data_IF_143954561730
#
_entry.id   IF_143954561730
#
_cell.length_a   1.000
_cell.length_b   1.000
_cell.length_c   1.000
_cell.angle_alpha   90.00
_cell.angle_beta   90.00
_cell.angle_gamma   90.00
#
_symmetry.space_group_name_H-M   'P 1'
#
loop_
_entity.id
_entity.type
_entity.pdbx_description
1 polymer ?
#
# COMPACT_ATOMS: atom_id res chain seq x y z
N UNK A 1 -22.03 11.49 6.70
CA UNK A 1 -22.32 9.81 6.28
C UNK A 1 -20.89 9.96 5.07
N UNK A 2 -19.81 9.47 5.71
CA UNK A 2 -19.11 9.40 4.56
C UNK A 2 -19.05 8.67 3.82
N UNK A 3 -18.87 8.32 1.85
CA UNK A 3 -18.96 6.90 1.43
C UNK A 3 -18.11 6.07 1.42
N UNK A 4 -18.10 4.65 1.95
CA UNK A 4 -17.63 3.94 2.17
C UNK A 4 -16.21 4.18 0.79
N UNK A 5 -14.93 3.86 1.21
CA UNK A 5 -14.15 3.81 0.33
C UNK A 5 -13.91 2.28 0.02
N UNK A 6 -14.49 1.38 0.72
CA UNK A 6 -14.49 -0.18 0.38
C UNK A 6 -14.64 -0.19 -1.56
N UNK A 7 -13.37 -0.73 -2.24
CA UNK A 7 -13.60 -1.33 -3.86
C UNK A 7 -13.69 -0.44 -4.35
N UNK A 8 -13.01 0.88 -4.05
CA UNK A 8 -12.77 2.19 -4.79
C UNK A 8 -11.35 2.52 -4.98
N UNK A 9 -11.03 2.73 -6.27
CA UNK A 9 -9.94 3.85 -5.94
C UNK A 9 -9.58 5.07 -5.10
N UNK A 10 -10.41 5.30 -4.13
CA UNK A 10 -10.31 6.58 -3.83
C UNK A 10 -9.59 7.23 -3.07
N UNK A 11 -9.31 8.10 -2.55
CA UNK A 11 -8.26 9.01 -1.63
C UNK A 11 -9.55 9.92 -0.77
N UNK A 12 -9.20 9.64 0.41
CA UNK A 12 -9.37 10.41 1.52
C UNK A 12 -8.21 11.41 2.07
N UNK A 13 -8.81 13.08 1.65
CA UNK A 13 -7.90 14.19 1.96
C UNK A 13 -8.74 14.71 3.58
N UNK A 14 -7.98 14.84 4.66
CA UNK A 14 -7.45 15.17 6.05
C UNK A 14 -7.06 16.93 6.02
N UNK A 15 -7.58 17.74 6.49
CA UNK A 15 -6.75 18.77 6.52
C UNK A 15 -7.13 19.32 7.61
N UNK A 16 -6.29 19.34 8.63
CA UNK A 16 -5.94 20.12 9.86
C UNK A 16 -5.57 21.27 9.90
N UNK A 17 -4.61 21.89 8.98
CA UNK A 17 -4.60 23.47 9.40
C UNK A 17 -4.58 24.02 7.49
N UNK A 18 -4.99 24.98 7.36
CA UNK A 18 -4.78 25.54 5.74
C UNK A 18 -6.44 25.18 5.64
N UNK A 19 -6.72 25.58 3.92
CA UNK A 19 -7.98 25.23 3.88
C UNK A 19 -7.87 24.01 2.22
N UNK A 20 -9.30 24.17 1.85
CA UNK A 20 -8.73 22.60 0.77
C UNK A 20 -10.31 23.90 -0.02
N UNK A 21 -9.95 23.44 -1.51
CA UNK A 21 -10.65 24.04 -2.63
C UNK A 21 -10.92 22.96 -3.40
N UNK A 22 -12.33 22.14 -3.21
CA UNK A 22 -12.39 21.23 -4.49
C UNK A 22 -14.44 21.75 -4.54
N UNK A 23 -14.74 21.56 -5.81
CA UNK A 23 -15.83 21.37 -6.79
C UNK A 23 -15.95 23.27 -6.89
N UNK A 24 -14.79 23.88 -6.67
CA UNK A 24 -15.02 25.67 -6.23
C UNK A 24 -15.43 26.49 -5.06
N UNK A 25 -15.41 24.83 -4.41
CA UNK A 25 -16.04 25.54 -2.62
C UNK A 25 -14.70 25.21 -2.25
N UNK A 26 -14.67 26.27 -1.29
CA UNK A 26 -13.61 26.41 -0.13
C UNK A 26 -13.99 25.61 1.10
N UNK A 27 -12.92 24.66 1.72
CA UNK A 27 -13.29 24.40 3.06
C UNK A 27 -12.05 24.23 4.09
N UNK A 28 -12.63 25.31 5.03
CA UNK A 28 -11.29 25.41 6.46
C UNK A 28 -11.05 23.83 7.09
N UNK A 29 -9.94 24.00 7.87
CA UNK A 29 -10.14 23.17 8.73
C UNK A 29 -10.50 22.93 10.00
N UNK A 30 -11.18 22.06 10.74
CA UNK A 30 -10.73 20.85 9.78
C UNK A 30 -11.49 20.29 8.92
N UNK A 31 -11.47 19.70 8.11
CA UNK A 31 -12.24 19.23 6.89
C UNK A 31 -11.73 18.09 6.78
N UNK A 32 -12.85 16.89 5.98
CA UNK A 32 -12.11 15.36 5.57
C UNK A 32 -13.22 15.62 4.08
N UNK A 33 -12.31 15.53 2.85
CA UNK A 33 -13.32 14.81 1.65
C UNK A 33 -12.83 13.68 1.42
N UNK A 34 -13.78 12.92 0.41
CA UNK A 34 -13.03 11.34 -0.03
C UNK A 34 -13.60 12.11 -1.80
N UNK A 35 -12.40 11.40 -2.48
CA UNK A 35 -12.10 12.05 -3.92
C UNK A 35 -12.31 10.30 -4.47
N UNK A 36 -13.17 10.60 -5.58
CA UNK A 36 -12.88 9.19 -6.74
C UNK A 36 -12.06 9.69 -7.30
N UNK A 37 -11.11 8.86 -8.35
CA UNK A 37 -10.43 9.27 -9.65
C UNK A 37 -10.40 9.65 -10.71
N UNK A 38 -12.16 10.28 -10.59
CA UNK A 38 -13.38 11.05 -11.84
C UNK A 38 -13.33 12.31 -11.00
N UNK A 39 -13.01 12.32 -10.19
CA UNK A 39 -13.71 13.91 -9.27
C UNK A 39 -12.74 15.17 -9.99
N UNK A 40 -13.08 16.01 -9.85
CA UNK A 40 -12.22 17.40 -9.93
C UNK A 40 -10.98 17.52 -8.87
N UNK A 41 -10.20 17.71 -9.73
CA UNK A 41 -9.28 18.52 -8.51
C UNK A 41 -9.42 19.42 -7.94
N UNK A 42 -8.26 18.81 -6.81
CA UNK A 42 -8.69 20.02 -5.54
C UNK A 42 -7.25 20.48 -5.26
N UNK A 43 -7.31 22.01 -4.67
CA UNK A 43 -6.34 22.60 -4.55
C UNK A 43 -6.36 23.29 -2.76
N UNK A 44 -5.16 22.42 -2.38
CA UNK A 44 -4.66 22.72 -0.95
C UNK A 44 -4.14 24.57 -0.64
N UNK A 45 -4.19 25.19 0.40
CA UNK A 45 -4.08 26.41 0.36
C UNK A 45 -3.41 26.77 1.89
N UNK A 46 -1.94 26.87 2.07
CA UNK A 46 -1.27 27.12 3.00
C UNK A 46 -1.78 28.31 4.09
N UNK A 47 -2.38 28.07 5.06
CA UNK A 47 -2.84 29.15 6.16
C UNK A 47 -1.69 30.47 6.18
N UNK A 48 -1.73 31.47 7.04
CA UNK A 48 -0.70 32.11 8.01
C UNK A 48 -0.01 31.05 9.48
N UNK A 49 -0.42 29.78 9.76
CA UNK A 49 -0.21 28.94 10.07
C UNK A 49 0.88 27.87 9.46
N UNK A 50 0.51 27.57 8.33
CA UNK A 50 0.50 26.85 7.37
C UNK A 50 -0.16 25.69 7.09
N UNK A 51 0.29 24.79 6.66
CA UNK A 51 -1.05 23.36 6.14
C UNK A 51 -0.25 22.29 6.74
N UNK A 52 -1.43 21.41 7.10
CA UNK A 52 -1.37 20.11 7.69
C UNK A 52 -2.48 19.05 6.84
N UNK A 53 -2.20 18.51 6.31
CA UNK A 53 -2.77 17.68 5.69
C UNK A 53 -1.91 16.30 5.03
N UNK A 54 -3.00 15.56 5.37
CA UNK A 54 -3.29 13.82 5.10
C UNK A 54 -3.93 13.00 3.98
N UNK A 55 -3.34 12.44 3.58
CA UNK A 55 -3.74 11.39 2.09
C UNK A 55 -4.11 10.47 2.38
N UNK A 56 -4.77 9.82 2.61
CA UNK A 56 -4.68 8.60 2.27
C UNK A 56 -5.95 7.75 1.29
N UNK A 57 -5.15 6.90 0.86
CA UNK A 57 -5.12 6.12 -0.75
C UNK A 57 -5.95 4.98 -0.07
N UNK A 58 -7.12 4.44 -0.12
CA UNK A 58 -7.40 3.08 0.36
C UNK A 58 -8.48 2.52 -1.41
N UNK A 59 -8.21 1.33 -1.50
CA UNK A 59 -7.07 0.18 -0.74
C UNK A 59 -5.90 0.82 -1.14
N UNK A 60 -4.61 0.63 -0.36
CA UNK A 60 -3.52 0.42 -0.67
C UNK A 60 -2.72 0.35 -1.95
N UNK A 61 -2.67 1.17 -2.96
CA UNK A 61 -1.92 1.05 -3.92
C UNK A 61 -0.39 0.69 -3.65
N UNK A 62 -0.35 -0.23 -3.45
CA UNK A 62 1.05 -0.99 -2.70
C UNK A 62 1.38 -1.85 -2.75
N UNK A 63 0.57 -3.25 -3.19
CA UNK A 63 0.72 -4.38 -3.06
C UNK A 63 0.17 -5.42 -4.41
N UNK A 64 0.22 -4.28 -6.13
CA UNK A 64 -0.30 -5.12 -7.16
C UNK A 64 0.46 -4.22 -7.97
N UNK A 65 1.90 -3.88 -8.48
CA UNK A 65 2.32 -3.45 -9.42
C UNK A 65 1.98 -4.92 -10.07
N UNK A 66 1.17 -5.23 -10.68
CA UNK A 66 0.85 -6.15 -11.16
C UNK A 66 1.12 -5.44 -13.24
N UNK A 67 2.37 -5.59 -13.78
CA UNK A 67 2.63 -6.05 -15.31
C UNK A 67 3.81 -7.40 -15.04
N UNK A 68 3.26 -9.06 -14.91
CA UNK A 68 3.71 -10.25 -15.08
C UNK A 68 2.42 -10.95 -14.82
N UNK A 69 1.64 -11.04 -16.37
CA UNK A 69 0.63 -12.44 -16.37
C UNK A 69 1.36 -13.35 -15.95
N UNK A 70 0.78 -13.88 -14.36
CA UNK A 70 1.18 -14.68 -13.31
C UNK A 70 0.23 -15.54 -13.94
N UNK A 71 -0.05 -16.73 -14.19
CA UNK A 71 -0.80 -17.79 -14.55
C UNK A 71 -0.59 -18.73 -12.83
N UNK A 72 -1.57 -19.10 -12.48
CA UNK A 72 -1.71 -19.49 -11.40
C UNK A 72 -0.75 -21.10 -11.15
N UNK A 73 0.39 -20.60 -11.28
CA UNK A 73 0.84 -21.69 -10.44
C UNK A 73 0.61 -22.51 -9.35
N UNK A 74 -0.58 -23.24 -9.32
CA UNK A 74 -0.78 -24.43 -7.79
C UNK A 74 0.65 -24.47 -7.30
N UNK A 75 1.69 -24.55 -8.01
CA UNK A 75 2.64 -25.65 -7.32
C UNK A 75 3.37 -24.53 -5.86
N UNK A 76 3.36 -23.28 -6.46
CA UNK A 76 4.31 -22.36 -5.83
C UNK A 76 3.41 -21.31 -4.39
N UNK A 77 3.92 -21.38 -3.34
CA UNK A 77 3.23 -20.37 -2.35
C UNK A 77 4.02 -19.24 -2.54
N UNK A 78 3.12 -18.42 -1.63
CA UNK A 78 3.25 -16.63 -1.51
C UNK A 78 3.39 -16.16 0.00
N UNK A 79 4.36 -15.92 0.32
CA UNK A 79 4.38 -15.82 1.89
C UNK A 79 4.54 -13.99 2.24
N UNK A 80 3.88 -13.64 3.57
CA UNK A 80 3.99 -12.36 3.75
C UNK A 80 4.74 -12.17 4.60
N UNK A 81 5.15 -11.00 5.18
CA UNK A 81 5.55 -10.62 6.83
C UNK A 81 4.48 -10.17 7.37
N UNK A 82 4.40 -10.37 8.73
CA UNK A 82 3.28 -9.92 9.06
C UNK A 82 3.78 -8.44 9.80
N UNK A 83 5.04 -7.83 9.83
CA UNK A 83 5.33 -6.52 9.95
C UNK A 83 5.48 -5.54 9.03
N UNK A 84 5.74 -6.05 8.09
CA UNK A 84 5.96 -4.40 6.60
C UNK A 84 4.70 -4.73 5.68
N UNK A 85 3.97 -6.19 5.44
CA UNK A 85 3.35 -6.75 4.17
C UNK A 85 4.36 -7.15 2.90
N UNK A 86 5.82 -6.92 3.32
CA UNK A 86 6.15 -7.51 2.12
C UNK A 86 5.76 -8.93 2.04
N UNK A 87 6.33 -9.67 0.44
CA UNK A 87 6.01 -10.98 -0.12
C UNK A 87 7.34 -11.03 -0.70
N UNK A 88 7.15 -12.23 -0.17
CA UNK A 88 8.33 -13.38 -0.96
C UNK A 88 7.63 -14.54 -1.81
N UNK A 89 7.79 -14.63 -3.44
CA UNK A 89 6.71 -15.99 -4.16
C UNK A 89 8.17 -16.46 -4.56
N UNK A 90 7.77 -17.84 -4.10
CA UNK A 90 8.55 -19.23 -3.85
C UNK A 90 8.78 -19.13 -5.61
N UNK A 91 7.97 -19.05 -6.29
CA UNK A 91 8.41 -19.14 -7.99
C UNK A 91 9.09 -17.59 -8.66
N UNK A 92 9.08 -17.07 -8.06
CA UNK A 92 10.25 -15.23 -7.92
C UNK A 92 11.49 -15.19 -7.29
N UNK A 93 11.55 -15.85 -6.45
CA UNK A 93 12.75 -16.09 -5.59
C UNK A 93 12.99 -14.82 -5.03
N UNK A 94 14.21 -14.88 -4.89
CA UNK A 94 14.81 -12.87 -4.31
C UNK A 94 15.99 -13.20 -5.07
N UNK A 95 16.36 -12.70 -6.15
CA UNK A 95 17.60 -12.46 -6.78
C UNK A 95 18.66 -12.02 -6.36
N UNK A 96 17.89 -10.47 -6.39
CA UNK A 96 18.82 -9.35 -5.30
C UNK A 96 19.60 -9.84 -4.30
N UNK A 97 18.93 -10.86 -3.41
CA UNK A 97 19.34 -11.29 -1.88
C UNK A 97 20.12 -12.91 -2.39
N UNK A 98 20.46 -13.18 -3.62
CA UNK A 98 20.48 -14.52 -3.70
C UNK A 98 19.68 -15.71 -3.71
N UNK A 99 18.56 -14.95 -3.47
CA UNK A 99 17.68 -17.04 -3.11
C UNK A 99 17.03 -16.74 -5.09
N UNK A 100 17.22 -17.63 -5.45
CA UNK A 100 16.86 -17.90 -7.04
C UNK A 100 15.63 -18.13 -7.17
N UNK A 101 15.17 -18.07 -8.60
CA UNK A 101 13.45 -18.38 -9.04
C UNK A 101 13.32 -19.72 -8.21
N UNK A 102 11.77 -20.13 -7.75
CA UNK A 102 11.79 -21.62 -7.34
C UNK A 102 12.18 -21.98 -5.78
N UNK A 103 12.79 -21.54 -5.68
CA UNK A 103 13.29 -21.15 -4.22
C UNK A 103 11.60 -21.85 -2.92
N UNK A 104 11.51 -22.99 -2.34
CA UNK A 104 10.23 -22.80 -1.89
C UNK A 104 10.96 -22.18 -0.29
N UNK A 105 10.03 -21.73 0.49
CA UNK A 105 10.46 -20.89 1.48
C UNK A 105 11.09 -22.31 2.88
N UNK A 106 10.69 -23.18 2.64
CA UNK A 106 11.49 -24.01 3.17
C UNK A 106 13.04 -24.16 3.11
N UNK A 107 13.17 -24.05 1.73
CA UNK A 107 14.17 -23.79 1.69
C UNK A 107 15.47 -22.33 1.93
N UNK A 108 14.87 -21.50 2.02
CA UNK A 108 15.14 -20.40 2.64
C UNK A 108 15.89 -20.49 3.71
N UNK A 109 17.28 -20.14 3.57
CA UNK A 109 17.88 -20.20 5.07
C UNK A 109 17.01 -19.51 6.20
N UNK A 110 17.52 -19.98 7.21
CA UNK A 110 16.41 -19.63 8.97
C UNK A 110 17.18 -18.38 9.27
N UNK A 111 18.42 -17.89 8.71
CA UNK A 111 18.98 -16.80 8.99
C UNK A 111 18.69 -15.52 8.28
N UNK A 112 17.49 -15.63 6.77
CA UNK A 112 16.94 -14.77 6.02
C UNK A 112 16.45 -13.51 7.33
N UNK A 113 16.34 -12.61 6.87
CA UNK A 113 16.03 -11.19 7.50
C UNK A 113 15.45 -10.49 6.45
N UNK A 114 14.06 -10.18 6.61
CA UNK A 114 13.55 -9.24 5.93
C UNK A 114 13.89 -8.00 5.60
N UNK A 115 14.09 -7.56 4.18
CA UNK A 115 14.67 -6.47 3.65
C UNK A 115 14.32 -5.15 3.73
N UNK A 116 12.90 -5.28 3.71
CA UNK A 116 12.19 -4.04 4.24
C UNK A 116 12.23 -3.34 5.47
N UNK A 117 12.44 -4.61 6.50
CA UNK A 117 12.03 -4.28 7.94
C UNK A 117 12.75 -4.81 9.09
N UNK A 118 13.69 -5.83 8.52
CA UNK A 118 14.78 -6.76 9.67
C UNK A 118 14.09 -8.14 10.58
N UNK A 119 12.85 -8.46 9.55
CA UNK A 119 11.43 -8.98 10.52
C UNK A 119 13.10 -10.55 10.09
N UNK A 120 12.57 -11.74 10.76
CA UNK A 120 13.39 -13.13 10.80
C UNK A 120 12.10 -13.69 9.60
N UNK A 121 12.42 -14.86 9.48
CA UNK A 121 11.63 -15.86 8.45
C UNK A 121 10.58 -16.66 9.11
N UNK A 122 10.55 -16.28 10.83
CA UNK A 122 9.38 -16.88 11.54
C UNK A 122 8.31 -16.21 11.66
N UNK A 123 8.58 -14.45 11.17
CA UNK A 123 7.25 -13.58 10.92
C UNK A 123 6.81 -13.59 10.02
N UNK A 124 7.09 -14.61 8.96
CA UNK A 124 6.26 -14.71 7.66
C UNK A 124 4.78 -15.74 7.55
N UNK A 125 3.66 -16.04 7.10
CA UNK A 125 3.37 -16.22 7.04
C UNK A 125 2.63 -16.32 5.69
N UNK A 126 2.10 -17.64 5.33
CA UNK A 126 1.51 -18.12 4.10
C UNK A 126 0.70 -17.27 3.77
N UNK A 127 0.36 -16.47 2.65
CA UNK A 127 -0.83 -15.85 1.82
C UNK A 127 -1.48 -16.69 1.45
N UNK A 128 -2.83 -17.23 1.17
CA UNK A 128 -3.17 -17.43 0.33
C UNK A 128 -3.79 -16.37 -0.85
N UNK A 129 -3.11 -16.18 -2.06
CA UNK A 129 -3.53 -15.63 -2.86
C UNK A 129 -4.23 -15.95 -4.60
#
# INVERSE_FOLDING_TARGET
MAPSPAGTDGQYLVVLRGSLIHEGVQRNAITVIFLQPGDAAFELQAGSSGLDALVLSLPRQGAATATAERAPNTEFKVWQCVLCAFVYDEAAGLVEEGIPPGTRWEDVPESFTCSDCGASKSDFVMAEL
#
